data_IF_864456032934
#
_entry.id   IF_864456032934
#
_cell.length_a   1.000
_cell.length_b   1.000
_cell.length_c   1.000
_cell.angle_alpha   90.00
_cell.angle_beta   90.00
_cell.angle_gamma   90.00
#
_symmetry.space_group_name_H-M   'P 1'
#
loop_
_entity.id
_entity.type
_entity.pdbx_description
1 polymer ?
#
# COMPACT_ATOMS: atom_id res chain seq x y z
N UNK A 1 -0.94 -10.34 -20.16
CA UNK A 1 -2.62 -9.92 -19.57
C UNK A 1 -3.46 -10.46 -20.73
N UNK A 2 -4.20 -9.92 -21.52
CA UNK A 2 -5.35 -10.20 -22.29
C UNK A 2 -5.62 -11.50 -22.27
N UNK A 3 -4.87 -12.87 -22.63
CA UNK A 3 -5.26 -14.24 -22.85
C UNK A 3 -5.61 -14.59 -21.64
N UNK A 4 -5.58 -14.13 -20.09
CA UNK A 4 -6.02 -14.42 -18.89
C UNK A 4 -7.29 -13.75 -18.64
N UNK A 5 -7.30 -12.58 -18.75
CA UNK A 5 -8.70 -12.36 -18.96
C UNK A 5 -9.13 -12.57 -19.70
N UNK A 6 -9.46 -12.95 -20.92
CA UNK A 6 -10.30 -14.00 -21.83
C UNK A 6 -10.71 -14.92 -21.04
N UNK A 7 -9.54 -15.89 -20.53
CA UNK A 7 -9.87 -17.11 -20.29
C UNK A 7 -11.01 -17.45 -18.66
N UNK A 8 -10.00 -15.78 -18.04
CA UNK A 8 -11.16 -16.10 -16.25
C UNK A 8 -12.56 -15.41 -16.59
N UNK A 9 -11.85 -14.25 -16.78
CA UNK A 9 -13.66 -13.44 -17.09
C UNK A 9 -14.63 -13.73 -18.41
N UNK A 10 -14.11 -14.02 -19.56
CA UNK A 10 -15.05 -14.50 -20.99
C UNK A 10 -15.52 -16.17 -20.53
N UNK A 11 -14.51 -16.32 -20.20
CA UNK A 11 -14.89 -18.21 -20.77
C UNK A 11 -14.85 -18.79 -19.46
N UNK A 12 -14.51 -18.31 -18.12
CA UNK A 12 -14.73 -18.80 -16.97
C UNK A 12 -13.80 -19.67 -16.97
N UNK A 13 -13.09 -19.94 -17.72
CA UNK A 13 -11.71 -21.24 -17.20
C UNK A 13 -11.34 -20.77 -15.77
N UNK A 14 -11.39 -21.39 -14.64
CA UNK A 14 -11.33 -21.26 -13.52
C UNK A 14 -9.82 -22.22 -13.50
N UNK A 15 -9.59 -23.30 -14.49
CA UNK A 15 -8.97 -24.45 -14.48
C UNK A 15 -7.53 -24.23 -14.83
N UNK A 16 -7.55 -23.08 -15.43
CA UNK A 16 -5.88 -22.71 -15.68
C UNK A 16 -5.37 -21.73 -14.23
N UNK A 17 -4.38 -22.81 -13.74
CA UNK A 17 -3.78 -22.89 -12.55
C UNK A 17 -3.05 -21.16 -13.15
N UNK A 18 -2.03 -21.01 -13.66
CA UNK A 18 -1.59 -19.61 -13.81
C UNK A 18 -1.77 -18.82 -14.29
N UNK A 19 -3.03 -18.64 -14.92
CA UNK A 19 -4.14 -17.59 -14.87
C UNK A 19 -4.90 -17.18 -13.69
N UNK A 20 -4.91 -18.48 -12.84
CA UNK A 20 -5.84 -17.89 -11.84
C UNK A 20 -4.60 -17.61 -10.83
N UNK A 21 -3.50 -17.98 -10.60
CA UNK A 21 -2.19 -17.30 -9.46
C UNK A 21 -2.01 -16.26 -10.32
N UNK A 22 -1.99 -15.52 -11.26
CA UNK A 22 -1.79 -14.10 -11.99
C UNK A 22 -3.00 -13.35 -11.32
N UNK A 23 -4.52 -13.74 -11.48
CA UNK A 23 -5.73 -13.20 -10.95
C UNK A 23 -5.28 -12.64 -9.43
N UNK A 24 -5.20 -13.94 -8.81
CA UNK A 24 -5.49 -13.59 -7.47
C UNK A 24 -4.13 -12.29 -7.29
N UNK A 25 -3.32 -12.66 -7.35
CA UNK A 25 -1.60 -12.20 -7.15
C UNK A 25 -1.95 -10.70 -7.24
N UNK A 26 -2.74 -10.65 -8.48
CA UNK A 26 -3.13 -8.90 -8.76
C UNK A 26 -4.10 -8.06 -7.94
N UNK A 27 -4.95 -9.23 -7.92
CA UNK A 27 -5.90 -9.36 -6.69
C UNK A 27 -5.56 -8.41 -5.37
N UNK A 28 -4.45 -9.54 -4.84
CA UNK A 28 -4.30 -9.27 -3.28
C UNK A 28 -3.36 -8.23 -3.76
N UNK A 29 -2.53 -7.68 -4.46
CA UNK A 29 -1.79 -6.64 -4.52
C UNK A 29 -2.82 -5.19 -4.59
N UNK A 30 -3.49 -5.01 -5.41
CA UNK A 30 -4.52 -4.13 -4.60
C UNK A 30 -5.65 -4.08 -3.99
N UNK A 31 -6.01 -5.20 -3.09
CA UNK A 31 -6.65 -5.21 -1.93
C UNK A 31 -5.58 -5.30 -0.87
N UNK A 32 -4.55 -4.98 -0.87
CA UNK A 32 -3.45 -4.57 0.21
C UNK A 32 -3.16 -2.99 -0.10
N UNK A 33 -2.94 -2.71 -1.36
CA UNK A 33 -3.22 -1.12 -1.50
C UNK A 33 -4.17 -0.09 -0.85
N UNK A 34 -5.30 -0.81 -1.07
CA UNK A 34 -6.89 0.13 -0.52
C UNK A 34 -6.92 -0.51 0.87
N UNK A 35 -6.33 -1.46 1.29
CA UNK A 35 -6.38 -1.69 3.07
C UNK A 35 -5.12 -1.04 3.81
N UNK A 36 -3.90 -0.78 2.92
CA UNK A 36 -3.40 0.30 3.37
C UNK A 36 -3.38 1.94 3.88
N UNK A 37 -4.60 2.07 3.24
CA UNK A 37 -5.29 3.36 3.20
C UNK A 37 -5.69 3.60 4.71
N UNK A 38 -6.00 2.36 5.68
CA UNK A 38 -6.77 2.64 6.87
C UNK A 38 -5.68 1.93 8.14
N UNK A 39 -4.40 1.49 7.90
CA UNK A 39 -3.48 1.51 8.59
C UNK A 39 -3.58 1.92 9.62
N UNK A 40 -2.85 3.07 9.61
CA UNK A 40 -2.87 4.69 10.90
C UNK A 40 -4.15 5.18 10.94
N UNK A 41 -4.54 5.28 10.23
CA UNK A 41 -6.28 5.78 10.26
C UNK A 41 -6.56 5.98 12.26
N UNK A 42 -6.75 4.48 12.90
CA UNK A 42 -7.22 4.40 14.25
C UNK A 42 -5.95 5.26 14.92
N UNK A 43 -4.60 5.25 14.74
CA UNK A 43 -4.01 6.07 15.20
C UNK A 43 -4.04 8.10 14.96
N UNK A 44 -3.91 8.49 13.73
CA UNK A 44 -4.74 9.85 13.72
C UNK A 44 -5.72 9.77 14.61
N UNK A 45 -6.89 9.41 14.47
CA UNK A 45 -8.15 9.23 15.02
C UNK A 45 -7.89 9.24 16.50
N UNK A 46 -7.16 8.64 16.98
CA UNK A 46 -6.52 8.58 18.61
C UNK A 46 -5.94 10.28 18.95
N UNK A 47 -5.17 10.80 17.99
CA UNK A 47 -4.50 11.94 18.38
C UNK A 47 -5.18 12.84 18.46
N UNK A 48 -6.03 12.70 17.58
CA UNK A 48 -7.16 14.21 17.17
C UNK A 48 -8.03 14.18 18.46
N UNK A 49 -8.67 12.72 18.99
CA UNK A 49 -9.53 12.95 20.06
C UNK A 49 -8.51 13.00 21.45
N UNK A 50 -7.23 12.47 21.65
CA UNK A 50 -6.51 12.83 22.63
C UNK A 50 -5.93 14.69 23.03
N UNK A 51 -6.03 15.14 21.70
CA UNK A 51 -4.97 16.33 21.36
C UNK A 51 -3.86 16.33 21.77
N UNK A 52 -2.97 15.37 21.95
CA UNK A 52 -2.23 14.85 22.57
C UNK A 52 -1.17 13.85 21.66
N UNK A 53 0.18 14.11 21.02
CA UNK A 53 1.21 12.83 20.13
C UNK A 53 2.03 12.92 21.43
N UNK A 54 1.76 12.36 22.47
CA UNK A 54 2.69 12.02 23.79
C UNK A 54 2.77 10.75 23.47
N UNK A 55 3.72 10.30 23.70
CA UNK A 55 4.71 8.66 23.53
C UNK A 55 4.50 8.02 21.85
N UNK A 56 4.60 9.88 21.42
CA UNK A 56 4.62 9.33 19.44
C UNK A 56 6.60 10.04 19.45
N UNK A 57 7.35 9.26 19.04
CA UNK A 57 8.66 10.01 18.72
C UNK A 57 9.16 10.70 17.49
N UNK A 58 8.71 11.99 17.41
CA UNK A 58 9.16 12.68 15.73
C UNK A 58 9.77 12.48 15.26
N UNK A 59 11.49 11.97 15.55
CA UNK A 59 12.71 11.36 14.93
C UNK A 59 12.44 9.96 14.69
N UNK A 60 11.20 8.89 15.26
CA UNK A 60 10.85 7.78 14.49
C UNK A 60 10.06 7.85 13.32
N UNK A 61 9.14 8.68 13.29
CA UNK A 61 8.21 9.20 11.95
C UNK A 61 9.07 9.89 11.21
N UNK A 62 10.07 11.38 11.11
CA UNK A 62 10.90 10.94 10.23
C UNK A 62 11.84 9.70 10.13
N UNK A 63 12.41 9.06 10.49
CA UNK A 63 13.27 7.78 10.13
C UNK A 63 12.42 7.11 8.98
N UNK A 64 11.05 6.97 9.39
CA UNK A 64 9.83 5.84 8.64
C UNK A 64 9.70 6.36 7.16
N UNK A 65 9.78 8.08 7.17
CA UNK A 65 9.03 9.06 6.34
C UNK A 65 10.32 8.87 5.20
N UNK A 66 11.65 8.56 5.80
CA UNK A 66 12.56 8.82 5.41
C UNK A 66 12.99 7.22 4.34
N UNK A 67 12.61 6.44 4.91
CA UNK A 67 12.86 4.78 4.82
C UNK A 67 11.53 4.66 3.80
N UNK A 68 10.55 5.31 3.46
CA UNK A 68 9.62 4.78 2.65
C UNK A 68 9.70 5.44 1.40
N UNK A 69 10.13 6.96 1.34
CA UNK A 69 10.61 7.64 0.50
C UNK A 69 11.95 6.77 -0.47
N UNK A 70 12.83 6.31 0.36
CA UNK A 70 13.93 5.61 -0.41
C UNK A 70 13.67 4.18 -1.37
N UNK A 71 12.60 3.43 -0.63
CA UNK A 71 12.32 2.36 -1.31
C UNK A 71 11.17 2.94 -2.06
N UNK A 72 10.29 3.69 -1.97
CA UNK A 72 9.21 4.64 -3.21
C UNK A 72 10.44 4.89 -4.64
N UNK A 73 11.58 5.89 -4.18
CA UNK A 73 12.50 6.25 -5.31
C UNK A 73 13.10 4.88 -6.27
N UNK A 74 13.48 4.35 -4.94
CA UNK A 74 13.98 2.77 -5.72
C UNK A 74 13.27 2.10 -6.76
N UNK A 75 11.64 1.93 -6.41
CA UNK A 75 10.87 1.53 -6.74
C UNK A 75 10.41 2.34 -8.46
N UNK A 76 10.27 3.46 -8.34
CA UNK A 76 10.19 4.47 -9.00
C UNK A 76 11.67 3.95 -10.44
N UNK A 77 12.85 4.17 -10.21
CA UNK A 77 13.88 4.19 -10.63
C UNK A 77 14.02 3.19 -11.50
N UNK A 78 13.55 1.89 -10.61
CA UNK A 78 13.92 0.17 -11.59
C UNK A 78 12.72 0.15 -12.29
N UNK A 79 11.48 1.18 -12.42
CA UNK A 79 9.96 1.46 -13.11
C UNK A 79 9.50 -0.48 -12.80
N UNK A 80 9.04 -0.45 -11.40
CA UNK A 80 8.42 -1.59 -10.81
C UNK A 80 6.94 -0.84 -11.12
N UNK A 81 5.97 -2.02 -10.77
CA UNK A 81 4.55 -1.03 -11.84
C UNK A 81 4.34 -0.93 -10.33
N UNK A 82 3.44 -0.08 -10.05
CA UNK A 82 2.76 0.59 -9.00
C UNK A 82 1.93 -0.60 -8.00
N UNK A 83 1.29 -1.24 -8.94
CA UNK A 83 0.71 -2.43 -8.02
C UNK A 83 1.97 -2.90 -7.11
N UNK A 84 2.81 -2.77 -7.02
CA UNK A 84 4.43 -3.64 -6.05
C UNK A 84 4.66 -2.98 -5.22
N UNK A 85 4.29 -1.17 -5.04
CA UNK A 85 5.19 -0.20 -4.19
C UNK A 85 3.90 0.46 -3.61
N UNK A 86 2.70 0.91 -3.95
CA UNK A 86 1.86 1.79 -3.97
C UNK A 86 1.19 1.27 -2.32
N UNK A 87 1.09 1.11 -1.57
CA UNK A 87 0.87 1.15 -0.65
C UNK A 87 1.69 1.51 0.20
N UNK A 88 3.19 2.15 -0.20
CA UNK A 88 3.96 2.83 0.60
C UNK A 88 3.68 4.12 0.48
N UNK A 89 3.14 4.28 -0.77
CA UNK A 89 2.53 5.85 -0.41
C UNK A 89 1.54 6.29 0.27
N UNK A 90 0.50 5.34 0.29
CA UNK A 90 -0.68 5.25 1.05
C UNK A 90 -0.08 6.06 3.40
N UNK A 91 0.49 4.88 3.17
CA UNK A 91 1.23 4.95 4.74
C UNK A 91 2.39 5.91 4.52
N UNK A 92 2.79 6.84 3.83
CA UNK A 92 4.13 7.65 3.58
C UNK A 92 3.21 8.74 3.84
N UNK A 93 1.42 9.27 2.97
CA UNK A 93 0.56 10.07 3.66
C UNK A 93 -0.14 10.30 4.97
N UNK A 94 -0.14 9.04 5.48
CA UNK A 94 -0.70 8.72 6.67
C UNK A 94 0.36 9.05 8.17
N UNK A 95 1.68 8.29 7.69
CA UNK A 95 2.82 8.55 8.69
C UNK A 95 3.17 10.32 8.89
N UNK A 96 3.12 11.00 7.24
CA UNK A 96 3.22 12.36 7.47
C UNK A 96 2.30 13.34 7.84
N UNK A 97 0.73 12.36 8.15
CA UNK A 97 -0.33 13.46 8.75
C UNK A 97 -0.10 13.49 10.29
N UNK A 98 0.60 11.85 10.53
CA UNK A 98 0.68 12.11 12.10
C UNK A 98 2.06 12.61 12.67
N UNK A 99 3.09 12.98 11.88
CA UNK A 99 3.84 13.77 12.15
C UNK A 99 3.40 15.44 12.02
N UNK A 100 2.51 15.99 11.69
CA UNK A 100 1.47 17.04 11.54
C UNK A 100 0.99 17.36 12.78
N UNK A 101 0.37 16.52 13.21
CA UNK A 101 -0.94 16.26 14.29
C UNK A 101 -0.02 16.39 15.65
#
# INVERSE_FOLDING_TARGET
>A
PGKCYEEIIVRHNFANVDCLKLALSKCLGYGIIVGSTLVKVPQIVKIVQTKSGEGISVTSVLMELMGMTATAAYSYAQRYPFSAWGEGLFLMLETALIAAL
#
